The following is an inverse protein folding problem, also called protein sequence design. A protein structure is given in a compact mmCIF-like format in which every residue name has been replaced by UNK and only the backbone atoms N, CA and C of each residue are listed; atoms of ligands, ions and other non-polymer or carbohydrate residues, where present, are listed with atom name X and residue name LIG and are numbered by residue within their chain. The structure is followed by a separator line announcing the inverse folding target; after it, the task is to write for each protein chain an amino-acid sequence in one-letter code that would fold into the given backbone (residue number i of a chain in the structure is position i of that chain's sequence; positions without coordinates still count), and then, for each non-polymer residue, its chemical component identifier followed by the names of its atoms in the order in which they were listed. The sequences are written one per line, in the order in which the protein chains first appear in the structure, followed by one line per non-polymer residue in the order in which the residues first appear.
data_IF_342987266153
#
_entry.id   IF_342987266153
#
_cell.length_a   1.000
_cell.length_b   1.000
_cell.length_c   1.000
_cell.angle_alpha   90.00
_cell.angle_beta   90.00
_cell.angle_gamma   90.00
#
_symmetry.space_group_name_H-M   'P 1'
#
loop_
_entity.id
_entity.type
_entity.pdbx_description
1 polymer ?
#
# COMPACT_ATOMS: atom_id res chain seq x y z
N UNK A 1 -18.22 9.44 -7.10
CA UNK A 1 -18.22 8.33 -7.35
C UNK A 1 -17.47 7.35 -6.85
N UNK A 2 -18.21 6.97 -6.01
CA UNK A 2 -17.58 5.61 -4.47
C UNK A 2 -17.16 4.71 -5.24
N UNK A 3 -15.46 4.24 -5.38
CA UNK A 3 -15.10 3.36 -5.47
C UNK A 3 -15.85 1.75 -4.81
N UNK A 4 -16.81 1.80 -5.27
CA UNK A 4 -17.07 0.08 -5.29
C UNK A 4 -16.05 -0.76 -5.36
N UNK A 5 -15.15 -1.07 -4.41
CA UNK A 5 -14.56 -2.52 -4.51
C UNK A 5 -15.22 -3.85 -4.24
N UNK A 6 -15.30 -4.16 -5.63
CA UNK A 6 -15.96 -5.35 -5.74
C UNK A 6 -15.36 -6.87 -4.45
N UNK A 7 -16.56 -6.92 -4.02
CA UNK A 7 -16.36 -7.95 -2.95
C UNK A 7 -16.36 -8.99 -3.42
N UNK A 8 -14.90 -10.25 -3.66
CA UNK A 8 -15.20 -11.08 -3.74
C UNK A 8 -15.09 -12.56 -2.48
N UNK A 9 -15.85 -13.44 -2.86
CA UNK A 9 -16.47 -14.32 -2.16
C UNK A 9 -15.12 -15.01 -1.62
N UNK A 10 -14.85 -15.32 -0.70
CA UNK A 10 -14.00 -16.81 0.12
C UNK A 10 -14.07 -17.67 -0.74
N UNK A 11 -13.30 -18.45 -1.46
CA UNK A 11 -13.84 -19.85 -1.98
C UNK A 11 -13.73 -19.74 -3.77
N UNK A 12 -13.32 -18.91 -3.99
CA UNK A 12 -13.18 -18.59 -5.89
C UNK A 12 -11.56 -18.72 -5.75
N UNK A 13 -10.95 -17.67 -4.77
CA UNK A 13 -9.57 -18.38 -5.39
C UNK A 13 -9.06 -18.90 -3.80
N UNK A 14 -8.70 -20.11 -3.69
CA UNK A 14 -8.13 -20.89 -2.60
C UNK A 14 -6.90 -20.23 -2.37
N UNK A 15 -6.30 -19.17 -3.11
CA UNK A 15 -5.44 -18.31 -2.75
C UNK A 15 -6.21 -17.18 -1.92
N UNK A 16 -5.16 -16.61 -1.02
CA UNK A 16 -5.39 -15.20 0.18
C UNK A 16 -5.56 -14.39 -1.09
N UNK A 17 -6.79 -13.60 -1.17
CA UNK A 17 -6.85 -12.17 -1.87
C UNK A 17 -5.37 -11.48 -2.00
N UNK A 18 -4.63 -11.35 -2.50
CA UNK A 18 -3.57 -10.67 -2.53
C UNK A 18 -3.71 -9.00 -2.65
N UNK A 19 -4.74 -8.46 -2.02
CA UNK A 19 -4.78 -7.50 -1.86
C UNK A 19 -6.19 -7.08 -0.97
N UNK A 20 -5.86 -7.92 -0.01
CA UNK A 20 -7.18 -7.99 1.40
C UNK A 20 -6.96 -6.52 1.76
N UNK A 21 -9.10 -6.38 1.90
CA UNK A 21 -8.90 -4.69 2.25
C UNK A 21 -8.17 -4.79 3.47
N UNK A 22 -8.00 -4.94 4.08
CA UNK A 22 -7.30 -4.79 5.76
C UNK A 22 -5.54 -4.52 5.63
N UNK A 23 -4.36 -5.67 4.28
CA UNK A 23 -3.52 -5.07 4.32
C UNK A 23 -3.58 -4.10 3.65
N UNK A 24 -4.44 -3.43 2.41
CA UNK A 24 -4.25 -2.65 1.75
C UNK A 24 -5.20 -1.29 2.25
N UNK A 25 -5.74 -1.37 3.25
CA UNK A 25 -5.50 -0.07 4.11
C UNK A 25 -3.98 0.59 4.93
N UNK A 26 -3.94 -1.02 5.49
CA UNK A 26 -2.68 -0.46 6.14
C UNK A 26 -1.64 0.55 5.70
N UNK A 27 -1.01 -0.51 4.53
CA UNK A 27 -0.58 -0.15 3.43
C UNK A 27 -0.50 1.52 2.80
N UNK A 28 -1.98 1.25 2.19
CA UNK A 28 -2.19 3.00 2.58
C UNK A 28 -2.10 3.90 3.03
N UNK A 29 -2.62 3.77 3.91
CA UNK A 29 -1.93 4.72 5.48
C UNK A 29 -0.27 5.10 5.46
N UNK A 30 0.24 3.99 5.26
CA UNK A 30 1.66 4.46 5.82
C UNK A 30 2.32 4.64 4.69
N UNK A 31 1.92 4.44 3.16
CA UNK A 31 2.50 5.15 2.13
C UNK A 31 2.11 6.71 2.47
N UNK A 32 1.05 7.29 2.88
CA UNK A 32 0.99 8.61 2.71
C UNK A 32 1.59 9.14 4.70
N UNK A 33 1.72 8.24 5.93
CA UNK A 33 2.85 8.85 6.68
C UNK A 33 3.86 9.23 6.22
N UNK A 34 4.91 8.28 5.43
CA UNK A 34 5.78 8.61 5.02
C UNK A 34 6.37 9.71 3.97
N UNK A 35 5.12 9.57 2.61
CA UNK A 35 5.58 10.96 2.09
C UNK A 35 4.78 11.89 2.25
N UNK A 36 4.39 12.34 3.35
CA UNK A 36 4.36 13.27 4.46
C UNK A 36 5.37 13.67 5.27
N UNK A 37 5.86 12.77 5.85
CA UNK A 37 7.11 12.79 6.77
C UNK A 37 8.59 13.34 5.81
N UNK A 38 8.46 12.68 4.52
CA UNK A 38 9.51 12.83 3.94
C UNK A 38 9.39 14.70 3.36
N UNK A 39 7.94 14.87 3.06
CA UNK A 39 7.75 16.40 2.54
C UNK A 39 7.59 17.40 4.06
N UNK A 40 7.75 17.12 5.16
CA UNK A 40 8.29 17.67 6.78
C UNK A 40 9.35 18.83 6.21
N UNK A 41 10.62 17.74 5.74
CA UNK A 41 11.92 18.23 5.76
C UNK A 41 12.56 18.59 4.33
N UNK A 42 11.32 18.09 3.32
CA UNK A 42 12.15 17.87 1.72
C UNK A 42 10.92 19.27 0.74
N UNK A 43 11.56 20.13 0.03
CA UNK A 43 10.26 20.30 -0.77
C UNK A 43 10.08 19.36 -1.94
N UNK A 44 9.12 19.31 -2.92
CA UNK A 44 8.39 18.71 -3.73
C UNK A 44 9.43 19.41 -5.07
N UNK A 45 10.20 18.15 -5.22
CA UNK A 45 10.99 18.11 -6.53
C UNK A 45 9.99 18.35 -8.03
N UNK A 46 10.52 19.23 -8.90
CA UNK A 46 9.92 19.60 -10.13
C UNK A 46 10.31 18.27 -11.47
N UNK A 47 11.42 17.41 -10.85
CA UNK A 47 11.65 16.46 -11.69
C UNK A 47 11.05 15.37 -11.56
N UNK A 48 10.30 14.97 -12.64
CA UNK A 48 9.72 13.56 -12.80
C UNK A 48 10.76 12.34 -12.47
N UNK A 49 11.78 12.25 -12.94
CA UNK A 49 12.57 11.11 -12.29
C UNK A 49 13.04 11.17 -10.52
N UNK A 50 13.36 11.77 -10.07
CA UNK A 50 13.45 12.06 -8.58
C UNK A 50 11.73 11.96 -7.83
N UNK A 51 10.91 12.44 -8.32
CA UNK A 51 9.61 12.20 -7.72
C UNK A 51 9.13 10.53 -7.95
N UNK A 52 9.11 9.86 -9.08
CA UNK A 52 9.15 8.36 -8.87
C UNK A 52 9.51 7.70 -8.51
N UNK A 53 11.28 8.17 -7.81
CA UNK A 53 11.76 7.21 -7.08
C UNK A 53 11.80 7.90 -5.71
N UNK A 54 11.20 8.82 -5.46
CA UNK A 54 10.53 8.45 -4.18
C UNK A 54 9.44 8.21 -3.88
N UNK A 55 8.65 8.00 -4.87
CA UNK A 55 7.17 6.68 -4.64
C UNK A 55 7.22 5.85 -4.59
N UNK A 56 8.72 5.23 -5.66
CA UNK A 56 8.96 3.76 -5.51
C UNK A 56 9.78 3.74 -4.25
N UNK A 57 10.28 4.57 -3.59
CA UNK A 57 10.72 3.90 -2.28
C UNK A 57 10.03 4.08 -1.14
N UNK A 58 8.99 5.02 -1.65
CA UNK A 58 7.85 5.15 -0.27
C UNK A 58 7.00 4.06 -0.15
N UNK A 59 6.38 3.13 -1.55
CA UNK A 59 6.00 1.90 -1.92
C UNK A 59 6.72 0.89 -1.44
N UNK A 60 7.84 0.58 -1.39
CA UNK A 60 8.85 -0.58 -0.67
C UNK A 60 8.91 -0.25 0.20
N UNK A 61 9.23 0.67 1.39
CA UNK A 61 8.89 0.34 2.60
C UNK A 61 7.43 0.63 3.03
N UNK A 62 6.25 1.13 2.67
CA UNK A 62 5.04 1.09 3.00
C UNK A 62 4.61 -0.69 2.79
N UNK A 63 5.37 -1.69 1.95
CA UNK A 63 4.99 -2.70 1.87
C UNK A 63 5.57 -3.66 2.84
N UNK A 64 6.82 -3.56 3.22
CA UNK A 64 7.70 -4.28 4.04
C UNK A 64 7.26 -4.28 5.47
N UNK A 65 6.89 -2.71 5.49
CA UNK A 65 5.92 -2.79 7.20
C UNK A 65 4.45 -3.12 7.59
N UNK A 66 4.27 -3.88 6.25
CA UNK A 66 2.65 -4.32 6.23
C UNK A 66 3.18 -5.44 6.97
N UNK A 67 1.88 -5.64 8.22
CA UNK A 67 1.88 -6.97 8.78
C UNK A 67 2.04 -8.18 8.32
N UNK A 68 2.62 -9.80 8.17
CA UNK A 68 2.38 -10.57 7.48
C UNK A 68 1.06 -11.71 8.43
N UNK A 69 -0.12 -11.49 7.55
CA UNK A 69 -1.12 -12.60 8.51
C UNK A 69 -0.43 -13.75 7.48
N UNK A 70 -0.18 -14.73 8.91
CA UNK A 70 -0.16 -16.33 8.21
C UNK A 70 -1.34 -16.65 7.54
N UNK A 71 -0.91 -17.20 6.31
CA UNK A 71 -2.05 -17.88 5.90
C UNK A 71 -2.20 -19.08 6.53
N UNK A 72 -3.74 -19.42 7.16
CA UNK A 72 -4.36 -20.15 8.35
C UNK A 72 -4.71 -21.82 7.42
N UNK A 73 -5.39 -21.75 6.36
CA UNK A 73 -5.57 -22.58 5.56
C UNK A 73 -6.63 -23.06 5.83
N UNK A 74 -7.24 -22.87 6.64
CA UNK A 74 -9.62 -23.46 6.73
C UNK A 74 -10.01 -23.21 5.61
#
# INVERSE_FOLDING_TARGET
MLYQSRFIPIGITDTAQPMDVSVMRVFMKRCRELYVAHHIDNDFTPDPVARRDLITRVVVQAWDEVPVKPYTGV
#
